data_IF_361042336083
#
_entry.id   IF_361042336083
#
_cell.length_a   1.000
_cell.length_b   1.000
_cell.length_c   1.000
_cell.angle_alpha   90.00
_cell.angle_beta   90.00
_cell.angle_gamma   90.00
#
_symmetry.space_group_name_H-M   'P 1'
#
loop_
_entity.id
_entity.type
_entity.pdbx_description
1 polymer ?
#
# COMPACT_ATOMS: atom_id res chain seq x y z
N UNK A 1 -44.02 -29.70 12.14
CA UNK A 1 -43.62 -28.49 11.40
C UNK A 1 -42.10 -28.02 12.48
N UNK A 2 -41.06 -28.74 12.75
CA UNK A 2 -40.13 -28.12 13.77
C UNK A 2 -39.21 -28.93 13.59
N UNK A 3 -38.24 -28.76 12.63
CA UNK A 3 -36.96 -29.53 11.61
C UNK A 3 -35.90 -28.58 10.47
N UNK A 4 -36.51 -27.34 10.39
CA UNK A 4 -36.05 -26.64 9.34
C UNK A 4 -35.55 -25.58 9.39
N UNK A 5 -35.07 -24.87 11.18
CA UNK A 5 -34.54 -23.80 11.20
C UNK A 5 -32.99 -23.67 11.57
N UNK A 6 -32.37 -25.08 11.34
CA UNK A 6 -30.91 -25.36 11.75
C UNK A 6 -29.83 -25.32 10.35
N UNK A 7 -29.89 -24.65 9.28
CA UNK A 7 -29.34 -25.02 8.02
C UNK A 7 -28.67 -23.39 7.91
N UNK A 8 -29.05 -22.52 7.82
CA UNK A 8 -28.67 -20.84 7.82
C UNK A 8 -27.96 -20.70 8.13
N UNK A 9 -26.89 -20.71 9.12
CA UNK A 9 -25.68 -20.04 9.99
C UNK A 9 -24.37 -20.17 9.43
N UNK A 10 -23.69 -20.92 8.43
CA UNK A 10 -22.72 -21.22 7.85
C UNK A 10 -22.57 -20.62 6.61
N UNK A 11 -23.05 -19.09 6.19
CA UNK A 11 -22.74 -18.37 5.16
C UNK A 11 -21.92 -17.53 5.18
N UNK A 12 -21.66 -16.96 6.78
CA UNK A 12 -20.64 -16.32 7.67
C UNK A 12 -19.27 -16.19 7.17
N UNK A 13 -18.95 -15.39 5.91
CA UNK A 13 -17.86 -14.02 5.58
C UNK A 13 -16.78 -14.56 5.43
N UNK A 14 -16.50 -15.18 3.80
CA UNK A 14 -15.18 -14.77 3.01
C UNK A 14 -14.93 -13.89 2.55
N UNK A 15 -15.99 -12.74 3.13
CA UNK A 15 -15.80 -11.28 2.21
C UNK A 15 -14.49 -10.61 2.52
N UNK A 16 -13.79 -10.87 2.08
CA UNK A 16 -12.59 -10.07 1.74
C UNK A 16 -11.57 -9.34 2.91
N UNK A 17 -10.48 -10.23 3.47
CA UNK A 17 -9.81 -10.08 4.66
C UNK A 17 -8.54 -9.48 3.29
N UNK A 18 -8.30 -8.52 2.54
CA UNK A 18 -7.74 -8.08 1.69
C UNK A 18 -6.40 -7.19 2.55
N UNK A 19 -5.54 -8.18 2.94
CA UNK A 19 -4.51 -7.59 4.06
C UNK A 19 -3.41 -6.68 2.89
N UNK A 20 -2.97 -5.79 3.40
CA UNK A 20 -2.23 -4.63 2.40
C UNK A 20 -0.97 -5.65 2.12
N UNK A 21 0.09 -6.06 1.98
CA UNK A 21 1.39 -6.42 1.84
C UNK A 21 2.22 -5.36 2.60
N UNK A 22 2.96 -6.24 3.55
CA UNK A 22 4.15 -6.14 4.27
C UNK A 22 4.95 -4.93 3.62
N UNK A 23 5.35 -5.62 3.06
CA UNK A 23 6.55 -5.05 1.61
C UNK A 23 5.99 -5.08 0.41
N UNK A 24 6.07 -4.08 -0.57
CA UNK A 24 5.87 -4.21 -1.92
C UNK A 24 7.38 -3.86 -2.98
N UNK A 25 7.90 -4.23 -4.17
CA UNK A 25 8.90 -4.38 -5.09
C UNK A 25 8.01 -3.64 -6.08
N UNK A 26 8.63 -2.76 -6.65
CA UNK A 26 7.92 -1.89 -8.12
C UNK A 26 9.74 -1.92 -8.86
N UNK A 27 9.37 -2.58 -9.76
CA UNK A 27 10.12 -2.97 -10.83
C UNK A 27 10.44 -1.45 -11.33
N UNK A 28 12.20 -1.34 -11.84
CA UNK A 28 12.48 -0.31 -12.64
C UNK A 28 13.53 -0.13 -13.29
N UNK A 29 13.53 0.23 -14.20
CA UNK A 29 14.97 -0.09 -15.83
C UNK A 29 15.67 0.57 -14.40
N UNK A 30 15.89 1.10 -13.60
CA UNK A 30 17.14 1.86 -13.35
C UNK A 30 17.23 1.17 -11.37
N UNK A 31 16.93 0.04 -11.49
CA UNK A 31 16.75 -0.65 -10.33
C UNK A 31 15.64 -0.70 -9.52
N UNK A 32 15.38 -2.02 -8.67
CA UNK A 32 13.90 -2.07 -7.79
C UNK A 32 13.93 -1.05 -7.11
N UNK A 33 12.79 -0.88 -6.67
CA UNK A 33 12.60 0.14 -4.99
C UNK A 33 11.56 -0.76 -4.69
N UNK A 34 12.34 -1.43 -3.36
CA UNK A 34 11.70 -1.86 -2.13
C UNK A 34 10.47 -0.85 -1.61
N UNK A 35 9.18 -1.19 -1.26
CA UNK A 35 8.58 -0.14 -0.57
C UNK A 35 7.59 -0.37 0.82
N UNK A 36 8.47 -0.92 1.89
CA UNK A 36 7.96 -1.27 3.00
C UNK A 36 6.72 -0.19 3.79
N UNK A 37 5.67 -1.03 2.66
CA UNK A 37 4.34 -0.62 3.30
C UNK A 37 4.07 -0.57 4.49
N UNK A 38 3.95 -1.74 5.26
CA UNK A 38 3.56 -1.80 7.15
C UNK A 38 4.26 -0.55 7.85
N UNK A 39 5.61 -0.54 7.11
CA UNK A 39 6.30 0.60 7.99
C UNK A 39 5.60 1.99 7.68
N UNK A 40 5.03 2.58 6.36
CA UNK A 40 4.57 3.35 6.39
C UNK A 40 3.42 3.72 7.15
N UNK A 41 2.37 2.39 6.49
CA UNK A 41 1.55 2.61 7.41
C UNK A 41 1.57 3.31 9.01
N UNK A 42 2.63 2.26 9.90
CA UNK A 42 2.58 2.99 11.39
C UNK A 42 3.62 4.22 11.26
N UNK A 43 4.34 4.79 10.48
CA UNK A 43 5.27 6.12 10.50
C UNK A 43 3.74 7.20 9.83
N UNK A 44 3.48 6.99 8.98
CA UNK A 44 2.74 8.71 8.40
C UNK A 44 1.41 8.18 8.96
N UNK A 45 0.37 6.88 9.53
CA UNK A 45 -0.59 6.65 10.08
C UNK A 45 -1.99 7.22 9.47
N UNK A 46 -1.95 7.58 8.33
CA UNK A 46 -2.91 7.96 6.92
C UNK A 46 -2.66 7.51 5.98
N UNK A 47 -3.90 6.48 5.35
CA UNK A 47 -3.79 6.22 4.37
C UNK A 47 -4.05 7.13 3.04
N UNK A 48 -4.70 8.69 3.11
CA UNK A 48 -5.03 9.14 2.47
C UNK A 48 -3.74 10.12 2.16
N UNK A 49 -2.94 10.07 2.57
CA UNK A 49 -1.52 10.66 2.56
C UNK A 49 -1.15 10.04 0.71
N UNK A 50 -1.20 8.59 0.83
CA UNK A 50 -1.29 8.08 -0.17
C UNK A 50 -2.69 7.53 -1.40
N UNK A 51 -3.34 7.42 -0.65
CA UNK A 51 -4.66 6.17 -1.13
C UNK A 51 -5.69 7.58 -1.24
N UNK A 52 -5.26 8.36 -2.25
CA UNK A 52 -6.56 9.59 -1.98
C UNK A 52 -8.34 9.30 -1.98
N UNK A 53 -8.39 7.50 -2.79
CA UNK A 53 -9.71 7.73 -3.21
C UNK A 53 -10.15 6.25 -2.12
N UNK A 54 -8.67 6.53 -1.29
CA UNK A 54 -9.06 4.97 -0.09
C UNK A 54 -7.99 4.04 -0.93
N UNK A 55 -7.79 3.10 0.37
CA UNK A 55 -6.96 1.77 -0.18
C UNK A 55 -7.36 1.01 -1.20
N UNK A 56 -6.10 0.82 -1.82
CA UNK A 56 -6.36 -0.34 -3.23
C UNK A 56 -5.35 0.28 -3.98
N UNK A 57 -5.45 0.22 -5.57
CA UNK A 57 -4.45 0.70 -6.50
C UNK A 57 -4.74 1.68 -6.36
N UNK A 58 -3.89 2.20 -6.49
CA UNK A 58 -3.55 3.86 -6.96
C UNK A 58 -3.63 4.10 -8.46
N UNK A 59 -4.39 4.89 -8.91
CA UNK A 59 -4.92 5.46 -10.33
C UNK A 59 -3.48 6.43 -10.72
N UNK A 60 -2.63 5.83 -11.74
CA UNK A 60 -1.52 7.12 -12.49
C UNK A 60 -0.30 6.50 -11.51
N UNK A 61 -0.42 5.43 -10.54
CA UNK A 61 1.09 5.04 -10.13
C UNK A 61 2.39 4.79 -11.29
N UNK A 62 3.42 5.56 -11.06
CA UNK A 62 4.10 5.45 -12.38
C UNK A 62 5.43 6.44 -11.84
N UNK A 63 6.58 6.69 -12.23
CA UNK A 63 7.46 7.18 -12.42
C UNK A 63 7.32 9.22 -11.71
N UNK A 64 6.11 9.37 -12.76
CA UNK A 64 6.00 11.10 -12.06
C UNK A 64 5.35 10.93 -10.38
N UNK A 65 3.94 10.09 -10.77
CA UNK A 65 3.18 9.99 -9.16
C UNK A 65 4.19 9.83 -8.42
N UNK A 66 5.03 8.96 -8.00
CA UNK A 66 6.81 8.16 -7.28
C UNK A 66 6.93 9.17 -6.58
N UNK A 67 7.90 9.93 -7.75
CA UNK A 67 8.85 11.10 -7.68
C UNK A 67 8.17 12.50 -6.99
N UNK A 68 7.12 12.22 -7.27
CA UNK A 68 5.81 13.83 -6.45
C UNK A 68 5.73 12.95 -5.25
N UNK A 69 5.16 11.97 -4.67
CA UNK A 69 4.27 11.54 -3.76
C UNK A 69 5.48 10.72 -2.78
N UNK A 70 6.56 9.47 -3.44
CA UNK A 70 7.57 8.86 -2.44
C UNK A 70 8.45 10.06 -1.77
N UNK A 71 9.15 10.82 -3.28
CA UNK A 71 10.70 12.05 -2.87
C UNK A 71 10.04 12.50 -1.73
N UNK A 72 8.75 13.63 -2.71
CA UNK A 72 8.26 14.94 -2.09
C UNK A 72 8.35 14.60 -0.41
N UNK A 73 7.60 14.06 -0.21
CA UNK A 73 6.97 13.84 1.12
C UNK A 73 7.99 12.88 2.31
N UNK A 74 9.43 12.41 1.82
CA UNK A 74 10.81 12.27 2.43
C UNK A 74 11.38 13.80 2.24
N UNK A 75 11.41 14.89 1.01
CA UNK A 75 11.79 16.14 1.32
C UNK A 75 11.25 17.28 2.47
N UNK A 76 9.82 17.17 2.16
CA UNK A 76 8.99 17.76 3.30
C UNK A 76 9.14 17.19 4.70
N UNK A 77 9.32 16.05 5.05
CA UNK A 77 9.34 15.73 6.25
C UNK A 77 10.59 15.47 6.64
N UNK A 78 11.61 15.77 5.96
CA UNK A 78 13.21 15.64 5.96
C UNK A 78 13.63 14.14 6.78
N UNK A 79 12.67 13.17 5.80
CA UNK A 79 12.97 11.88 6.76
C UNK A 79 12.54 10.75 5.64
N UNK A 80 13.62 9.90 5.32
CA UNK A 80 13.56 8.71 4.61
C UNK A 80 14.07 9.10 2.81
N UNK A 81 14.24 8.40 1.99
CA UNK A 81 15.78 7.95 1.07
C UNK A 81 14.86 9.72 -0.12
N UNK A 82 15.87 10.34 -0.37
CA UNK A 82 16.17 11.17 -1.44
C UNK A 82 16.80 11.19 -2.90
N UNK A 83 17.54 10.62 -2.67
CA UNK A 83 18.74 10.44 -4.03
C UNK A 83 18.40 8.66 -4.56
N UNK A 84 18.43 8.90 -6.10
CA UNK A 84 17.97 8.14 -6.88
C UNK A 84 18.37 6.68 -6.01
N UNK A 85 19.97 6.35 -6.04
CA UNK A 85 20.35 5.19 -5.06
C UNK A 85 19.92 4.50 -4.02
N UNK A 86 19.26 5.39 -3.52
CA UNK A 86 18.29 5.11 -2.04
C UNK A 86 17.47 4.79 -2.32
N UNK A 87 16.77 4.77 -3.09
CA UNK A 87 15.49 4.43 -3.53
C UNK A 87 15.54 2.77 -4.46
N UNK A 88 16.53 3.17 -5.92
CA UNK A 88 16.54 2.29 -6.60
C UNK A 88 18.05 1.64 -6.55
N UNK A 89 17.56 0.42 -5.74
CA UNK A 89 18.73 -1.31 -5.82
C UNK A 89 18.98 -1.86 -6.58
N UNK A 90 20.11 -2.20 -7.66
CA UNK A 90 20.29 -2.84 -8.76
C UNK A 90 20.61 -4.43 -7.81
#
# INVERSE_FOLDING_TARGET
MKRIIASLALSVFCAGLAFAADELTFKAKNGDVKFPHKKHQQVVGNCKKCHEKGPGKIEGFGKDWAHKTCKGCHEEMKKGPTKCGDCHKK
#
